data_IF_910477505915
#
_entry.id   IF_910477505915
#
_cell.length_a   1.000
_cell.length_b   1.000
_cell.length_c   1.000
_cell.angle_alpha   90.00
_cell.angle_beta   90.00
_cell.angle_gamma   90.00
#
_symmetry.space_group_name_H-M   'P 1'
#
loop_
_entity.id
_entity.type
_entity.pdbx_description
1 polymer ?
#
# COMPACT_ATOMS: atom_id res chain seq x y z
N UNK A 1 -5.77 -23.33 18.00
CA UNK A 1 -5.11 -23.53 16.31
C UNK A 1 -5.41 -22.43 15.21
N UNK A 2 -6.90 -22.49 15.56
CA UNK A 2 -7.09 -20.64 14.93
C UNK A 2 -6.66 -19.59 14.91
N UNK A 3 -6.98 -19.68 16.40
CA UNK A 3 -6.66 -18.05 17.12
C UNK A 3 -5.04 -17.68 17.48
N UNK A 4 -4.15 -18.43 17.47
CA UNK A 4 -2.59 -18.47 17.54
C UNK A 4 -2.16 -18.04 15.93
N UNK A 5 -2.94 -18.75 14.72
CA UNK A 5 -2.63 -18.74 13.61
C UNK A 5 -3.30 -17.63 13.31
N UNK A 6 -4.44 -17.20 13.46
CA UNK A 6 -4.62 -15.68 13.43
C UNK A 6 -4.27 -14.62 13.96
N UNK A 7 -3.90 -14.51 15.19
CA UNK A 7 -2.84 -13.73 15.68
C UNK A 7 -1.97 -13.32 14.77
N UNK A 8 -1.16 -14.61 14.51
CA UNK A 8 0.16 -14.46 13.94
C UNK A 8 0.05 -14.48 12.55
N UNK A 9 -0.89 -14.19 11.76
CA UNK A 9 -1.44 -13.51 10.55
C UNK A 9 -1.60 -11.97 10.76
N UNK A 10 -2.45 -11.82 11.93
CA UNK A 10 -2.97 -10.34 12.42
C UNK A 10 -1.55 -9.03 12.44
N UNK A 11 -0.72 -10.28 13.21
CA UNK A 11 0.23 -9.38 14.08
C UNK A 11 1.66 -9.63 12.90
N UNK A 12 1.44 -10.71 11.66
CA UNK A 12 2.50 -10.84 10.34
C UNK A 12 3.84 -11.23 11.31
N UNK A 13 3.57 -11.85 12.18
CA UNK A 13 4.28 -12.71 12.84
C UNK A 13 4.94 -13.94 12.02
N UNK A 14 6.88 -13.69 11.31
CA UNK A 14 7.06 -15.37 10.51
C UNK A 14 6.20 -16.45 11.33
N UNK A 15 5.56 -17.19 10.23
CA UNK A 15 4.90 -18.59 10.28
C UNK A 15 6.55 -19.59 10.88
N UNK A 16 7.51 -19.39 10.64
CA UNK A 16 8.56 -20.13 11.02
C UNK A 16 9.48 -20.09 12.15
N UNK A 17 8.77 -18.93 13.19
CA UNK A 17 8.39 -19.01 14.51
C UNK A 17 7.79 -20.31 15.30
N UNK A 18 7.04 -21.05 14.55
CA UNK A 18 6.47 -22.04 15.55
C UNK A 18 7.50 -23.45 15.73
N UNK A 19 8.54 -22.89 14.52
CA UNK A 19 9.53 -24.46 14.42
C UNK A 19 10.55 -24.14 15.89
N UNK A 20 10.66 -22.46 16.02
CA UNK A 20 11.64 -22.41 17.42
C UNK A 20 11.61 -22.60 18.70
N UNK A 21 12.67 -23.24 18.84
CA UNK A 21 12.47 -24.03 20.66
C UNK A 21 11.99 -23.12 21.26
N UNK A 22 12.32 -21.57 21.73
CA UNK A 22 11.70 -20.59 22.73
C UNK A 22 10.33 -20.87 22.57
N UNK A 23 9.82 -20.59 21.42
CA UNK A 23 8.42 -20.28 21.05
C UNK A 23 8.06 -21.89 21.54
N UNK A 24 7.97 -22.92 20.70
CA UNK A 24 7.73 -24.16 21.64
C UNK A 24 7.27 -24.57 22.93
N UNK A 25 8.48 -24.26 23.37
CA UNK A 25 8.82 -24.24 25.04
C UNK A 25 7.59 -23.30 25.61
N UNK A 26 7.42 -21.71 24.90
CA UNK A 26 6.36 -21.21 25.48
C UNK A 26 4.76 -21.68 25.59
N UNK A 27 4.97 -22.32 24.11
CA UNK A 27 3.74 -22.77 23.71
C UNK A 27 3.35 -24.18 24.38
N UNK A 28 4.38 -25.02 24.91
CA UNK A 28 4.52 -26.15 25.38
C UNK A 28 4.13 -25.89 27.22
N UNK A 29 4.59 -24.67 27.60
CA UNK A 29 3.84 -24.34 29.17
C UNK A 29 2.14 -23.96 28.58
N UNK A 30 2.39 -22.94 27.88
CA UNK A 30 0.68 -22.48 28.06
C UNK A 30 -0.33 -23.39 27.42
N UNK A 31 -0.10 -24.30 26.74
CA UNK A 31 -0.55 -25.02 26.30
C UNK A 31 -0.10 -26.72 25.88
N UNK A 32 0.03 -27.65 27.10
CA UNK A 32 0.82 -28.22 27.31
C UNK A 32 0.33 -29.85 26.65
N UNK A 33 -1.02 -29.57 26.11
CA UNK A 33 -2.04 -31.13 25.52
C UNK A 33 -2.39 -30.19 23.96
N UNK A 34 -1.32 -28.99 23.44
CA UNK A 34 -1.39 -28.94 22.37
C UNK A 34 -0.15 -29.48 20.98
N UNK A 35 -0.24 -30.25 20.41
CA UNK A 35 1.24 -30.77 19.68
C UNK A 35 1.16 -29.81 18.44
N UNK A 36 1.90 -28.99 18.52
CA UNK A 36 1.94 -27.48 17.77
C UNK A 36 2.69 -28.68 16.83
N UNK A 37 2.52 -28.24 15.57
CA UNK A 37 3.04 -28.44 13.83
C UNK A 37 4.02 -27.70 13.22
N UNK A 38 4.73 -28.76 12.38
CA UNK A 38 5.67 -27.60 11.69
C UNK A 38 5.07 -26.88 11.03
N UNK A 39 6.56 -25.88 11.01
CA UNK A 39 5.88 -24.73 9.95
C UNK A 39 5.18 -24.77 8.60
N UNK A 40 5.90 -25.82 8.02
CA UNK A 40 5.38 -26.49 6.76
C UNK A 40 3.78 -26.82 6.98
N UNK A 41 3.69 -27.51 8.06
CA UNK A 41 2.10 -27.90 8.58
C UNK A 41 1.58 -27.07 8.58
N UNK A 42 2.29 -26.12 9.51
CA UNK A 42 1.54 -24.94 9.86
C UNK A 42 0.93 -24.22 9.12
N UNK A 43 1.95 -23.44 7.77
CA UNK A 43 1.65 -22.73 6.48
C UNK A 43 0.39 -22.93 5.93
N UNK A 44 0.54 -24.75 5.47
CA UNK A 44 -0.41 -24.87 4.83
C UNK A 44 -1.60 -25.30 5.41
N UNK A 45 -1.72 -25.11 6.49
CA UNK A 45 -3.54 -25.25 7.09
C UNK A 45 -3.63 -24.13 7.33
N UNK A 46 -2.98 -22.32 7.32
CA UNK A 46 -3.31 -21.49 7.55
C UNK A 46 -3.53 -20.58 6.17
N UNK A 47 -3.16 -21.35 4.56
CA UNK A 47 -2.89 -21.15 3.59
C UNK A 47 -3.90 -21.92 2.87
N UNK A 48 -5.20 -22.37 2.90
CA UNK A 48 -5.59 -23.10 1.44
C UNK A 48 -5.40 -22.25 0.18
N UNK A 49 -4.40 -22.94 -0.72
CA UNK A 49 -4.50 -22.86 -2.00
C UNK A 49 -3.77 -21.34 -2.49
N UNK A 50 -2.32 -21.40 -2.46
CA UNK A 50 -1.92 -21.43 -3.75
C UNK A 50 -0.73 -22.50 -4.12
N UNK A 51 -1.29 -23.50 -4.89
CA UNK A 51 -0.09 -24.89 -5.34
C UNK A 51 0.71 -24.09 -6.42
N UNK A 52 1.69 -24.26 -6.43
CA UNK A 52 3.21 -24.31 -7.36
C UNK A 52 2.53 -23.42 -8.71
N UNK A 53 4.14 -22.93 -9.29
CA UNK A 53 5.04 -22.95 -9.91
C UNK A 53 6.02 -21.67 -9.77
N UNK A 54 7.59 -22.56 -9.05
CA UNK A 54 8.99 -22.24 -9.08
C UNK A 54 8.75 -21.04 -10.53
N UNK A 55 9.61 -20.03 -11.13
CA UNK A 55 10.71 -20.01 -10.69
C UNK A 55 11.02 -18.56 -10.80
N UNK A 56 12.33 -17.79 -10.22
CA UNK A 56 13.02 -16.65 -10.18
C UNK A 56 12.89 -15.39 -9.72
N UNK A 57 13.36 -15.45 -8.33
CA UNK A 57 14.21 -14.40 -8.05
C UNK A 57 14.10 -12.94 -8.94
N UNK A 58 13.13 -11.80 -8.28
CA UNK A 58 14.33 -10.58 -7.98
C UNK A 58 13.45 -10.49 -6.29
N UNK A 59 14.63 -9.76 -5.76
CA UNK A 59 14.29 -9.26 -4.06
C UNK A 59 13.87 -7.83 -4.06
N UNK A 60 13.07 -7.49 -3.39
CA UNK A 60 12.29 -6.58 -2.80
C UNK A 60 11.39 -6.31 -1.53
N UNK A 61 12.03 -6.14 -0.82
CA UNK A 61 10.91 -5.80 0.80
C UNK A 61 10.28 -4.72 0.13
N UNK A 62 9.05 -4.49 0.45
CA UNK A 62 8.57 -3.28 1.21
C UNK A 62 6.84 -3.14 1.12
N UNK A 63 6.11 -3.59 2.24
CA UNK A 63 5.09 -2.90 2.66
C UNK A 63 3.99 -3.69 1.70
N UNK A 64 3.24 -4.32 2.61
CA UNK A 64 1.37 -4.20 2.04
C UNK A 64 0.88 -3.16 1.54
N UNK A 65 1.58 -2.92 -0.17
CA UNK A 65 1.07 -2.39 -0.96
C UNK A 65 0.02 -3.46 -1.40
N UNK A 66 -1.35 -3.34 -1.30
CA UNK A 66 -2.54 -4.24 -1.36
C UNK A 66 -2.28 -4.90 -2.80
N UNK A 67 -2.47 -5.99 -3.48
CA UNK A 67 -2.12 -6.61 -4.49
C UNK A 67 -2.90 -5.75 -5.44
N UNK A 68 -3.86 -4.99 -4.85
CA UNK A 68 -5.10 -4.43 -5.67
C UNK A 68 -4.44 -3.13 -7.16
N UNK A 69 -3.38 -2.42 -5.64
CA UNK A 69 -2.68 -1.00 -5.55
C UNK A 69 -1.51 -1.45 -6.66
N UNK A 70 -0.30 -2.58 -6.16
CA UNK A 70 0.47 -2.99 -6.78
C UNK A 70 -0.37 -3.03 -8.46
N UNK A 71 -1.09 -3.62 -8.84
CA UNK A 71 -1.20 -3.83 -10.28
C UNK A 71 -1.89 -2.27 -10.81
N UNK A 72 -2.40 -1.49 -9.85
CA UNK A 72 -2.64 0.14 -10.54
C UNK A 72 -1.38 0.08 -10.67
N UNK A 73 -0.11 0.23 -9.91
CA UNK A 73 1.10 1.07 -9.99
C UNK A 73 1.75 0.73 -11.81
N UNK A 74 1.52 -0.43 -11.56
CA UNK A 74 1.83 -1.26 -12.63
C UNK A 74 1.53 -0.67 -13.92
N UNK A 75 -0.08 -0.46 -14.20
CA UNK A 75 -0.33 -0.07 -15.43
C UNK A 75 -0.19 1.34 -15.20
N UNK A 76 -0.54 2.39 -14.26
CA UNK A 76 0.40 3.41 -14.56
C UNK A 76 1.90 3.88 -15.03
N UNK A 77 2.47 3.03 -14.58
CA UNK A 77 4.05 2.72 -15.17
C UNK A 77 4.11 2.62 -16.47
N UNK A 78 3.10 1.67 -17.31
CA UNK A 78 2.96 1.38 -18.16
C UNK A 78 2.57 2.30 -18.95
N UNK A 79 1.59 3.18 -18.80
CA UNK A 79 1.09 4.33 -19.28
C UNK A 79 1.74 4.90 -19.59
N UNK A 80 2.60 5.65 -18.49
CA UNK A 80 3.89 6.69 -19.14
C UNK A 80 4.62 6.46 -19.60
N UNK A 81 5.42 5.05 -19.65
CA UNK A 81 6.51 4.02 -20.39
C UNK A 81 7.34 4.71 -19.90
N UNK A 82 8.61 4.33 -20.56
CA UNK A 82 9.91 4.36 -20.13
C UNK A 82 10.23 5.63 -20.44
N UNK A 83 9.69 6.78 -19.43
CA UNK A 83 9.85 8.09 -19.05
C UNK A 83 11.48 7.85 -17.97
N UNK A 84 11.84 9.20 -17.89
CA UNK A 84 13.42 9.42 -17.26
C UNK A 84 12.84 9.83 -15.57
N UNK A 85 11.27 9.29 -14.75
CA UNK A 85 11.08 8.93 -14.03
C UNK A 85 11.90 8.43 -13.13
N UNK A 86 12.61 8.67 -11.50
CA UNK A 86 12.99 7.22 -10.69
C UNK A 86 12.01 6.60 -10.38
N UNK A 87 11.60 5.33 -10.11
CA UNK A 87 10.39 4.36 -10.62
C UNK A 87 10.42 4.25 -8.97
N UNK A 88 11.60 4.41 -8.14
CA UNK A 88 11.32 4.30 -6.52
C UNK A 88 10.30 5.01 -6.24
N UNK A 89 10.87 6.34 -6.52
CA UNK A 89 10.40 8.03 -5.92
C UNK A 89 9.08 7.75 -6.57
N UNK A 90 8.75 7.42 -7.82
CA UNK A 90 7.26 7.36 -8.67
C UNK A 90 6.10 6.69 -7.62
N UNK A 91 6.53 5.23 -7.47
CA UNK A 91 5.74 4.45 -6.40
C UNK A 91 5.83 5.01 -5.16
N UNK A 92 6.68 5.65 -4.76
CA UNK A 92 6.36 6.37 -3.31
C UNK A 92 5.05 7.38 -3.55
N UNK A 93 5.41 8.19 -4.73
CA UNK A 93 4.63 9.23 -4.81
C UNK A 93 3.15 8.73 -5.05
N UNK A 94 3.17 7.84 -6.24
CA UNK A 94 1.52 6.97 -6.29
C UNK A 94 0.91 6.68 -5.58
N UNK A 95 1.50 5.99 -4.64
CA UNK A 95 1.30 5.56 -2.93
C UNK A 95 0.24 6.56 -1.91
N UNK A 96 1.34 7.29 -1.74
CA UNK A 96 1.19 8.80 -1.25
C UNK A 96 -0.60 9.48 -2.03
N UNK A 97 -0.65 9.55 -3.18
CA UNK A 97 -1.59 9.95 -4.04
C UNK A 97 -2.67 9.68 -3.40
N UNK A 98 -2.60 8.21 -3.84
CA UNK A 98 -3.54 7.00 -3.88
C UNK A 98 -4.44 7.15 -2.27
N UNK A 99 -3.59 7.20 -1.21
CA UNK A 99 -3.74 7.48 0.31
C UNK A 99 -4.89 8.53 0.33
N UNK A 100 -4.21 10.14 0.23
CA UNK A 100 -4.68 10.62 -0.11
C UNK A 100 -5.90 11.27 -0.70
N UNK A 101 -6.48 10.47 -2.03
CA UNK A 101 -7.25 10.66 -2.50
C UNK A 101 -8.39 9.48 -1.64
N UNK A 102 -7.98 8.37 -1.45
CA UNK A 102 -9.32 7.43 -0.67
C UNK A 102 -9.38 8.25 0.47
N UNK A 103 -8.55 8.35 1.60
CA UNK A 103 -8.96 9.43 2.39
C UNK A 103 -10.42 10.49 2.37
N UNK A 104 -10.00 11.35 1.07
CA UNK A 104 -11.16 12.35 0.77
C UNK A 104 -12.30 12.23 0.04
N UNK A 105 -12.04 11.09 -1.02
CA UNK A 105 -13.15 10.57 -1.33
C UNK A 105 -14.24 9.51 -0.32
N UNK A 106 -13.89 9.14 0.81
CA UNK A 106 -14.53 8.55 2.22
C UNK A 106 -14.94 9.45 3.28
N UNK A 107 -14.99 10.96 2.77
CA UNK A 107 -15.18 11.80 3.22
C UNK A 107 -15.32 13.24 2.60
N UNK A 108 -16.74 13.16 2.43
CA UNK A 108 -17.23 14.19 1.22
C UNK A 108 -17.63 15.68 2.31
N UNK A 109 -17.85 15.26 2.81
CA UNK A 109 -18.21 16.92 3.96
C UNK A 109 -16.96 17.61 4.29
N UNK A 110 -15.35 17.03 4.15
CA UNK A 110 -14.33 17.31 4.39
C UNK A 110 -13.81 18.07 2.79
N UNK A 111 -14.12 17.52 1.56
CA UNK A 111 -13.74 17.33 0.89
C UNK A 111 -14.76 18.96 -0.01
N UNK A 112 -16.48 18.73 0.31
CA UNK A 112 -16.90 20.48 0.30
C UNK A 112 -16.25 21.50 0.95
N UNK A 113 -16.17 21.65 2.50
CA UNK A 113 -15.68 22.26 3.45
C UNK A 113 -14.24 23.08 2.29
N UNK A 114 -12.99 22.12 2.00
CA UNK A 114 -11.65 22.40 1.50
C UNK A 114 -11.93 22.76 0.32
N UNK A 115 -13.06 23.05 -0.77
CA UNK A 115 -13.60 22.93 -1.53
C UNK A 115 -12.35 21.94 -3.08
N UNK A 116 -12.59 20.92 -2.40
CA UNK A 116 -11.28 19.72 -3.39
C UNK A 116 -13.11 19.05 -4.30
N UNK A 117 -12.37 19.52 -5.78
CA UNK A 117 -12.74 18.63 -6.56
C UNK A 117 -12.12 17.41 -7.50
N UNK A 118 -12.82 16.15 -7.77
CA UNK A 118 -12.37 15.25 -7.89
C UNK A 118 -12.13 15.55 -9.93
N UNK A 119 -10.90 15.22 -10.10
CA UNK A 119 -10.95 15.38 -11.84
C UNK A 119 -11.38 14.09 -12.62
N UNK A 120 -12.25 14.58 -13.50
CA UNK A 120 -12.62 13.90 -14.37
C UNK A 120 -11.04 13.12 -15.62
N UNK A 121 -10.93 11.26 -15.10
CA UNK A 121 -10.06 11.16 -16.11
C UNK A 121 -10.80 10.27 -17.71
N UNK A 122 -10.33 10.00 -18.53
CA UNK A 122 -10.99 9.30 -19.78
C UNK A 122 -11.15 7.58 -19.32
N UNK A 123 -11.82 7.12 -19.48
CA UNK A 123 -11.97 5.69 -19.02
C UNK A 123 -10.65 4.38 -19.99
N UNK A 124 -9.94 5.02 -20.69
CA UNK A 124 -8.52 4.56 -21.29
C UNK A 124 -7.70 5.05 -20.22
N UNK A 125 -7.64 6.01 -19.34
CA UNK A 125 -6.39 6.19 -18.67
C UNK A 125 -6.58 5.20 -16.97
N UNK A 126 -5.38 5.22 -16.76
CA UNK A 126 -5.22 4.22 -15.47
C UNK A 126 -5.67 5.14 -14.55
N UNK A 127 -6.93 4.40 -13.25
CA UNK A 127 -7.34 5.22 -12.28
C UNK A 127 -5.87 5.81 -11.42
N UNK A 128 -5.20 5.73 -11.13
CA UNK A 128 -4.03 6.52 -10.27
C UNK A 128 -4.06 7.60 -11.06
N UNK A 129 -4.31 8.15 -12.15
CA UNK A 129 -4.45 9.31 -12.60
C UNK A 129 -5.04 10.53 -12.20
N UNK A 130 -6.27 9.86 -11.88
CA UNK A 130 -7.34 10.99 -11.37
C UNK A 130 -6.46 11.19 -10.20
N UNK A 131 -5.82 9.94 -9.28
CA UNK A 131 -5.14 10.46 -8.10
C UNK A 131 -3.79 11.31 -7.97
N UNK A 132 -3.42 11.47 -8.68
CA UNK A 132 -2.15 12.55 -9.21
C UNK A 132 -2.64 13.65 -9.39
N UNK A 133 -3.48 13.65 -10.11
CA UNK A 133 -4.33 14.97 -10.39
C UNK A 133 -5.26 16.00 -9.51
N UNK A 134 -5.59 15.00 -8.73
CA UNK A 134 -6.69 14.96 -7.63
C UNK A 134 -5.49 15.78 -6.83
N UNK A 135 -4.79 15.18 -6.37
CA UNK A 135 -3.17 16.02 -5.50
C UNK A 135 -2.74 16.88 -5.92
N UNK A 136 -2.24 17.21 -7.12
CA UNK A 136 -1.48 17.81 -7.58
C UNK A 136 -2.42 19.37 -7.81
N UNK A 137 -3.65 19.42 -8.10
CA UNK A 137 -4.55 20.50 -8.05
C UNK A 137 -4.62 20.94 -6.48
N UNK A 138 -4.83 20.18 -5.77
CA UNK A 138 -5.11 20.54 -4.30
C UNK A 138 -4.50 20.41 -3.12
N UNK A 139 -3.10 20.65 -3.71
CA UNK A 139 -1.50 19.98 -2.93
C UNK A 139 -1.79 21.40 -1.83
N UNK A 140 -2.50 22.76 -2.37
CA UNK A 140 -1.78 23.26 -1.28
C UNK A 140 -2.78 23.29 0.23
N UNK A 141 -3.99 23.19 0.09
CA UNK A 141 -4.86 22.96 0.33
C UNK A 141 -5.08 21.83 1.53
N UNK A 142 -4.91 20.42 0.59
CA UNK A 142 -4.22 19.13 1.33
C UNK A 142 -3.50 19.23 2.61
N UNK A 143 -2.21 19.97 2.27
CA UNK A 143 -1.39 19.91 2.84
C UNK A 143 -1.17 21.24 4.55
N UNK A 144 -2.11 22.03 3.97
CA UNK A 144 -2.43 22.98 5.01
C UNK A 144 -3.87 22.30 6.22
N UNK A 145 -4.71 21.52 6.00
CA UNK A 145 -5.49 20.45 6.42
C UNK A 145 -4.41 19.24 7.13
N UNK A 146 -3.88 19.02 6.78
CA UNK A 146 -3.50 17.86 6.77
C UNK A 146 -2.22 18.15 7.91
N UNK A 147 -1.61 19.39 8.25
CA UNK A 147 -0.74 19.81 9.29
C UNK A 147 -1.96 20.40 10.32
N UNK A 148 -3.14 20.98 10.14
CA UNK A 148 -3.73 21.54 11.23
C UNK A 148 -4.93 20.77 12.10
N UNK A 149 -4.91 19.44 11.21
CA UNK A 149 -5.08 18.13 12.03
C UNK A 149 -4.50 17.40 12.68
N UNK A 150 -4.59 17.22 14.05
CA UNK A 150 -3.70 16.56 15.49
C UNK A 150 -4.43 15.41 14.71
N UNK A 151 -3.10 14.29 14.94
CA UNK A 151 -3.56 12.68 14.99
C UNK A 151 -3.85 12.22 13.15
N UNK A 152 -3.54 13.22 12.86
CA UNK A 152 -3.74 12.35 11.01
C UNK A 152 -2.86 11.84 10.98
N UNK A 153 -3.51 10.54 10.27
CA UNK A 153 -2.63 9.35 9.41
C UNK A 153 -2.44 9.75 8.37
N UNK A 154 -2.36 11.01 7.88
CA UNK A 154 -2.15 10.97 6.22
C UNK A 154 -0.83 12.12 6.49
N UNK A 155 0.28 11.86 5.94
CA UNK A 155 1.23 12.73 5.73
C UNK A 155 1.00 13.35 4.86
N UNK A 156 1.94 14.86 5.19
CA UNK A 156 1.99 15.99 4.09
C UNK A 156 2.50 15.86 2.59
N UNK A 157 2.40 16.10 1.64
CA UNK A 157 3.20 15.77 0.56
C UNK A 157 4.50 16.87 0.62
N UNK A 158 5.74 16.33 0.92
CA UNK A 158 6.91 17.03 1.29
C UNK A 158 7.50 17.58 -0.37
N UNK A 159 8.54 18.57 -0.29
CA UNK A 159 8.49 19.43 -1.24
C UNK A 159 9.48 18.58 -2.92
N UNK A 160 10.12 17.79 -2.35
CA UNK A 160 10.43 16.61 -3.05
C UNK A 160 9.93 16.43 -3.87
N UNK A 161 8.36 15.26 -2.96
CA UNK A 161 7.09 14.75 -3.81
C UNK A 161 6.23 16.11 -4.68
N UNK A 162 6.15 17.25 -4.46
CA UNK A 162 5.53 18.44 -4.91
C UNK A 162 6.50 18.54 -6.78
N UNK A 163 7.15 18.50 -6.64
CA UNK A 163 8.38 18.60 -7.34
C UNK A 163 8.35 17.68 -9.13
N UNK A 164 8.39 16.48 -8.22
CA UNK A 164 8.23 15.14 -8.77
C UNK A 164 6.65 15.39 -9.34
N UNK A 165 5.51 15.45 -8.73
CA UNK A 165 4.35 15.56 -8.69
C UNK A 165 3.71 16.82 -10.23
N UNK A 166 4.51 17.59 -10.08
CA UNK A 166 4.81 18.65 -11.27
C UNK A 166 5.02 18.39 -12.45
N UNK A 167 6.18 17.58 -12.53
CA UNK A 167 6.85 17.00 -13.41
C UNK A 167 6.00 16.27 -14.10
N UNK A 168 5.05 14.94 -13.51
CA UNK A 168 4.42 13.98 -13.42
C UNK A 168 3.28 14.92 -15.03
N UNK A 169 2.49 15.54 -13.69
CA UNK A 169 1.26 16.24 -14.09
C UNK A 169 1.44 17.24 -15.76
N UNK A 170 2.64 18.14 -16.07
CA UNK A 170 3.33 18.14 -17.30
C UNK A 170 3.52 17.31 -18.20
N UNK A 171 3.97 16.19 -17.72
CA UNK A 171 4.06 14.88 -18.77
C UNK A 171 2.85 14.75 -19.57
N UNK A 172 1.72 14.06 -18.13
CA UNK A 172 0.60 13.27 -18.93
C UNK A 172 -0.19 14.71 -19.38
N UNK A 173 -0.34 15.56 -19.37
CA UNK A 173 -0.96 16.60 -20.10
C UNK A 173 -0.20 16.89 -21.35
N UNK A 174 0.62 16.68 -21.88
CA UNK A 174 1.27 16.86 -22.91
C UNK A 174 1.46 15.83 -24.16
N UNK A 175 1.34 15.02 -23.42
CA UNK A 175 0.40 13.53 -24.47
C UNK A 175 -1.00 13.55 -25.21
#
# INVERSE_FOLDING_TARGET
MFQIAMMMLIDQIPTKIVDGHGFRSLMSFLLPEYPMPSAELFESTICPETSKQEEDSDSSCSVEIDTTLSHLIEAFLEYIGRHSFIKDELISLLTVCHSVFGYFEDRPAVMTELSLTIPSVDPKQPELLRDVLFVAEHAERINSYIRATPDMALLPISDAQSQTLAELVRFVRND
#
